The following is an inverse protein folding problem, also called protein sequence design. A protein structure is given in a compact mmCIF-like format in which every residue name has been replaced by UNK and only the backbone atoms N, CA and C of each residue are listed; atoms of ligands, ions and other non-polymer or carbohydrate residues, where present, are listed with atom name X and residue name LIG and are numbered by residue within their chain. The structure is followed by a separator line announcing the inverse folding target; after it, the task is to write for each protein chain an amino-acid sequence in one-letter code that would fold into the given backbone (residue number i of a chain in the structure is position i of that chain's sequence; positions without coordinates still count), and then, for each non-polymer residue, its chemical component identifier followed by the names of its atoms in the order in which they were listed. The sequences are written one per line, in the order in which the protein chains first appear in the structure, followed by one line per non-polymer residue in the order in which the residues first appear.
data_IF_869415346062
#
_entry.id   IF_869415346062
#
_cell.length_a   1.000
_cell.length_b   1.000
_cell.length_c   1.000
_cell.angle_alpha   90.00
_cell.angle_beta   90.00
_cell.angle_gamma   90.00
#
_symmetry.space_group_name_H-M   'P 1'
#
loop_
_entity.id
_entity.type
_entity.pdbx_description
1 polymer ?
#
# COMPACT_ATOMS: atom_id res chain seq x y z
N UNK A 1 -15.30 10.75 21.41
CA UNK A 1 -14.24 10.20 22.29
C UNK A 1 -13.00 10.13 20.67
N UNK A 2 -11.73 10.14 21.12
CA UNK A 2 -10.71 10.09 20.52
C UNK A 2 -10.25 8.29 20.26
N UNK A 3 -10.60 7.94 18.85
CA UNK A 3 -9.92 6.37 18.55
C UNK A 3 -8.74 6.05 18.30
N UNK A 4 -7.85 5.20 18.45
CA UNK A 4 -6.93 4.78 17.45
C UNK A 4 -6.78 3.42 16.88
N UNK A 5 -7.19 3.17 15.85
CA UNK A 5 -7.22 1.88 14.77
C UNK A 5 -6.24 1.21 14.20
N UNK A 6 -4.95 0.37 14.56
CA UNK A 6 -4.22 -0.40 13.84
C UNK A 6 -5.13 -1.29 12.38
N UNK A 7 -4.77 -1.08 11.30
CA UNK A 7 -5.11 -1.91 10.33
C UNK A 7 -3.81 -2.61 9.68
N UNK A 8 -3.87 -3.93 9.99
CA UNK A 8 -2.39 -4.43 9.17
C UNK A 8 -2.10 -4.87 7.65
N UNK A 9 -0.99 -5.60 7.34
CA UNK A 9 -0.83 -5.23 5.85
C UNK A 9 -1.96 -6.55 5.50
N UNK A 10 -2.14 -7.35 5.88
CA UNK A 10 -3.20 -8.80 5.53
C UNK A 10 -4.52 -7.93 5.62
N UNK A 11 -4.62 -7.05 6.05
CA UNK A 11 -6.29 -6.46 6.31
C UNK A 11 -6.66 -5.77 5.07
N UNK A 12 -5.20 -5.04 4.80
CA UNK A 12 -5.01 -4.29 3.70
C UNK A 12 -5.09 -4.66 2.53
N UNK A 13 -5.26 -6.53 2.27
CA UNK A 13 -5.82 -6.73 1.11
C UNK A 13 -7.00 -6.62 1.21
N UNK A 14 -7.85 -6.62 2.20
CA UNK A 14 -9.53 -6.64 1.91
C UNK A 14 -9.96 -5.68 2.47
N UNK A 15 -9.45 -3.71 1.91
CA UNK A 15 -9.90 -2.76 1.41
C UNK A 15 -11.22 -2.57 1.69
N UNK A 16 -12.24 -3.42 0.81
CA UNK A 16 -13.42 -3.00 0.77
C UNK A 16 -13.98 -4.11 2.39
N UNK A 17 -13.37 -4.72 3.13
CA UNK A 17 -14.12 -5.29 3.85
C UNK A 17 -13.84 -4.48 4.92
N UNK A 18 -12.95 -3.69 5.14
CA UNK A 18 -12.14 -2.63 5.73
C UNK A 18 -13.42 -1.80 6.29
N UNK A 19 -13.46 -0.88 4.94
CA UNK A 19 -14.14 0.11 4.93
C UNK A 19 -15.70 -0.20 5.46
N UNK A 20 -16.27 -1.55 5.12
CA UNK A 20 -17.47 -1.66 5.53
C UNK A 20 -17.75 -2.01 7.24
N UNK A 21 -16.61 -3.12 7.60
CA UNK A 21 -16.94 -3.92 8.43
C UNK A 21 -15.88 -3.18 10.11
N UNK A 22 -14.84 -2.22 9.39
CA UNK A 22 -14.24 -1.70 10.71
C UNK A 22 -14.35 0.62 10.56
N UNK A 23 -14.33 0.79 9.49
CA UNK A 23 -14.53 2.06 9.07
C UNK A 23 -16.09 2.87 8.85
N UNK A 24 -17.24 1.98 8.47
CA UNK A 24 -18.55 2.31 8.40
C UNK A 24 -19.53 1.69 9.54
N UNK A 25 -18.70 0.65 9.96
CA UNK A 25 -19.45 -0.41 10.75
C UNK A 25 -20.52 -0.08 11.89
N UNK A 26 -21.59 0.15 11.88
CA UNK A 26 -22.57 0.29 12.52
C UNK A 26 -22.28 1.90 12.89
N UNK A 27 -22.16 2.93 12.61
CA UNK A 27 -22.08 4.55 12.38
C UNK A 27 -21.89 4.94 11.24
N UNK A 28 -22.58 6.06 11.38
CA UNK A 28 -22.87 7.28 10.65
C UNK A 28 -22.60 8.83 11.16
N UNK A 29 -22.85 9.64 10.54
CA UNK A 29 -23.13 11.23 11.08
C UNK A 29 -21.80 11.28 11.93
N UNK A 30 -21.60 12.03 13.00
CA UNK A 30 -20.63 12.50 13.83
C UNK A 30 -20.41 10.95 14.07
N UNK A 31 -20.73 9.89 14.49
CA UNK A 31 -19.56 8.77 15.01
C UNK A 31 -18.66 7.97 13.93
N UNK A 32 -18.50 8.75 12.55
CA UNK A 32 -17.07 8.07 11.81
C UNK A 32 -15.95 9.18 12.23
N UNK A 33 -16.31 10.45 12.81
CA UNK A 33 -15.29 11.66 13.04
C UNK A 33 -14.42 10.90 14.31
N UNK A 34 -13.23 11.89 14.67
CA UNK A 34 -12.61 11.70 15.72
C UNK A 34 -11.72 10.17 16.16
N UNK A 35 -11.43 9.40 14.58
CA UNK A 35 -10.95 8.31 14.45
C UNK A 35 -9.32 8.55 13.68
N UNK A 36 -8.64 7.93 14.59
CA UNK A 36 -7.27 7.62 13.39
C UNK A 36 -7.04 6.23 13.21
N UNK A 37 -6.98 6.18 12.23
CA UNK A 37 -6.33 4.66 11.30
C UNK A 37 -4.83 4.84 11.30
N UNK A 38 -3.96 3.87 11.47
CA UNK A 38 -3.24 3.49 11.31
C UNK A 38 -2.79 2.47 10.60
N UNK A 39 -2.77 2.70 8.99
CA UNK A 39 -2.03 1.51 8.31
C UNK A 39 -1.25 1.19 7.97
N UNK A 40 -0.78 -0.31 7.66
CA UNK A 40 0.41 -0.92 7.11
C UNK A 40 0.44 -0.38 5.84
N UNK A 41 1.16 -0.91 5.12
CA UNK A 41 1.15 -1.26 3.57
C UNK A 41 0.78 -2.18 2.86
N UNK A 42 0.02 -2.20 2.08
CA UNK A 42 -0.32 -3.37 1.37
C UNK A 42 0.28 -4.74 1.56
N UNK A 43 0.04 -6.28 1.47
CA UNK A 43 0.61 -7.50 2.03
C UNK A 43 1.49 -7.28 1.04
N UNK A 44 2.59 -7.84 1.20
CA UNK A 44 3.96 -8.41 -0.17
C UNK A 44 4.53 -7.00 -0.49
N UNK A 45 4.28 -5.62 -0.45
CA UNK A 45 4.80 -4.22 -0.59
C UNK A 45 6.23 -4.04 -0.03
N UNK A 46 6.48 -4.02 1.41
CA UNK A 46 6.86 -4.13 2.31
C UNK A 46 8.24 -5.22 1.79
N UNK A 47 7.96 -6.58 1.13
CA UNK A 47 8.98 -7.21 1.25
C UNK A 47 9.51 -7.39 -1.12
N UNK A 48 9.08 -6.39 -1.35
CA UNK A 48 9.63 -5.78 -2.90
C UNK A 48 10.21 -4.81 -2.27
N UNK A 49 10.06 -3.39 -1.41
CA UNK A 49 11.11 -2.74 -0.90
C UNK A 49 12.34 -3.18 0.23
N UNK A 50 11.87 -3.99 0.96
CA UNK A 50 12.96 -4.87 1.69
C UNK A 50 13.39 -5.74 1.51
N UNK A 51 14.32 -6.74 2.53
CA UNK A 51 14.60 -7.69 2.84
C UNK A 51 13.42 -8.91 2.69
N UNK A 52 12.57 -10.08 1.82
CA UNK A 52 11.56 -10.79 2.17
C UNK A 52 11.75 -11.50 3.99
N UNK A 53 11.48 -11.17 4.79
CA UNK A 53 11.78 -11.89 5.70
C UNK A 53 11.79 -13.17 5.53
N UNK A 54 10.62 -13.77 4.77
CA UNK A 54 10.58 -15.83 4.68
C UNK A 54 11.69 -16.08 3.70
N UNK A 55 11.59 -15.96 2.30
CA UNK A 55 12.81 -16.12 1.55
C UNK A 55 14.19 -15.60 1.34
N UNK A 56 13.99 -14.75 2.65
CA UNK A 56 15.58 -13.85 2.24
C UNK A 56 16.15 -13.12 0.75
N UNK A 57 14.80 -13.12 -0.34
CA UNK A 57 15.06 -12.54 -1.22
C UNK A 57 15.36 -11.19 -1.23
N UNK A 58 16.42 -10.47 -2.14
CA UNK A 58 16.57 -8.69 -2.05
C UNK A 58 15.53 -8.10 -2.53
N UNK A 59 14.90 -6.80 -1.61
CA UNK A 59 13.88 -6.02 -2.21
C UNK A 59 14.77 -4.72 -2.30
N UNK A 60 14.11 -3.89 -3.04
CA UNK A 60 14.81 -2.59 -3.41
C UNK A 60 15.81 -2.14 -2.89
N UNK A 61 16.01 -1.60 -1.45
CA UNK A 61 16.83 -1.32 -0.67
C UNK A 61 18.04 -2.49 -0.45
N UNK A 62 17.42 -3.57 -0.28
CA UNK A 62 19.09 -4.43 -0.41
C UNK A 62 20.04 -4.62 -1.49
N UNK A 63 19.52 -4.11 -2.73
CA UNK A 63 20.17 -3.84 -4.22
C UNK A 63 21.08 -2.40 -3.89
N UNK A 64 20.26 -1.57 -3.97
CA UNK A 64 20.72 0.24 -3.66
C UNK A 64 22.54 -0.63 -2.36
N UNK A 65 21.54 -1.28 -1.43
CA UNK A 65 22.82 -1.22 -0.22
C UNK A 65 23.97 -1.86 -0.59
N UNK A 66 23.61 -2.72 -1.69
CA UNK A 66 24.73 -3.69 -2.12
C UNK A 66 25.60 -2.93 -3.96
N UNK A 67 25.43 -1.58 -4.18
CA UNK A 67 25.80 -1.21 -5.15
C UNK A 67 25.05 -2.31 -6.61
N UNK A 68 24.00 -2.83 -6.86
CA UNK A 68 23.52 -3.54 -7.47
C UNK A 68 22.30 -2.83 -8.32
N UNK A 69 22.20 -3.15 -9.48
CA UNK A 69 20.90 -2.79 -10.61
C UNK A 69 19.68 -2.77 -9.62
N UNK A 70 19.24 -1.44 -9.40
CA UNK A 70 17.63 -1.64 -8.43
C UNK A 70 16.59 -0.81 -9.57
N UNK A 71 16.55 -0.53 -10.49
CA UNK A 71 15.69 -0.20 -11.48
C UNK A 71 14.78 -0.83 -11.99
N UNK A 72 15.13 -2.26 -12.14
CA UNK A 72 14.39 -3.43 -12.63
C UNK A 72 13.18 -3.92 -11.12
N UNK A 73 13.77 -3.87 -10.25
CA UNK A 73 13.26 -4.40 -9.15
C UNK A 73 12.06 -2.74 -8.54
N UNK A 74 12.11 -1.34 -9.09
CA UNK A 74 11.74 -0.49 -9.31
C UNK A 74 10.18 -0.60 -10.11
N UNK A 75 11.10 -1.19 -11.22
CA UNK A 75 9.99 -1.48 -12.19
C UNK A 75 8.54 -2.40 -11.75
N UNK A 76 8.83 -3.15 -11.31
CA UNK A 76 8.12 -4.51 -10.73
C UNK A 76 7.46 -4.02 -9.73
N UNK A 77 7.93 -3.15 -8.98
CA UNK A 77 6.99 -2.49 -7.87
C UNK A 77 6.12 -2.00 -8.09
N UNK A 78 6.62 -1.29 -9.14
CA UNK A 78 5.33 -0.02 -10.05
C UNK A 78 3.88 -1.15 -10.15
N UNK A 79 4.39 -2.24 -11.37
CA UNK A 79 3.71 -2.95 -11.88
C UNK A 79 3.12 -3.94 -10.64
N UNK A 80 3.30 -4.15 -9.30
CA UNK A 80 2.67 -4.70 -8.57
C UNK A 80 1.53 -3.50 -7.68
N UNK A 81 1.81 -2.66 -7.74
CA UNK A 81 1.13 -1.63 -6.75
C UNK A 81 0.07 -0.79 -8.05
N UNK A 82 0.48 -0.64 -9.16
CA UNK A 82 -0.69 -0.47 -10.15
C UNK A 82 -1.56 -1.73 -10.40
N UNK A 83 -1.24 -2.86 -9.89
CA UNK A 83 -2.05 -4.64 -9.81
C UNK A 83 -3.18 -4.44 -8.87
N UNK A 84 -2.36 -4.09 -7.39
CA UNK A 84 -3.33 -3.69 -6.21
C UNK A 84 -4.37 -2.32 -6.82
N UNK A 85 -4.43 -1.37 -7.16
CA UNK A 85 -5.31 -0.38 -7.72
C UNK A 85 -6.32 -1.19 -8.30
N UNK A 86 -5.71 -1.73 -9.39
CA UNK A 86 -7.50 -2.60 -10.04
C UNK A 86 -8.40 -3.16 -9.26
N UNK A 87 -8.52 -3.37 -8.10
CA UNK A 87 -8.97 -4.45 -7.00
C UNK A 87 -9.51 -3.59 -6.03
N UNK A 88 -9.10 -2.07 -6.50
CA UNK A 88 -10.48 -0.94 -6.01
C UNK A 88 -11.11 0.26 -6.73
N UNK A 89 -10.99 -0.28 -8.09
CA UNK A 89 -11.97 0.26 -9.26
C UNK A 89 -13.17 0.82 -8.24
N UNK A 90 -14.09 -0.24 -7.79
CA UNK A 90 -15.01 -0.41 -7.96
C UNK A 90 -15.60 0.37 -6.03
N UNK A 91 -14.36 0.87 -5.45
CA UNK A 91 -14.63 1.45 -4.38
C UNK A 91 -14.41 3.41 -4.72
N UNK A 92 -14.93 2.96 -6.36
CA UNK A 92 -14.64 4.69 -6.32
C UNK A 92 -12.64 5.10 -6.65
N UNK A 93 -11.98 4.20 -7.05
CA UNK A 93 -10.44 4.70 -7.24
C UNK A 93 -10.36 5.36 -8.59
N UNK A 94 -9.58 6.10 -8.73
CA UNK A 94 -9.70 6.57 -10.49
C UNK A 94 -7.93 5.94 -10.58
N UNK A 95 -8.45 4.57 -11.50
CA UNK A 95 -7.22 4.12 -11.33
C UNK A 95 -5.94 5.14 -12.43
N UNK A 96 -6.31 5.74 -12.90
CA UNK A 96 -5.39 6.30 -14.38
C UNK A 96 -4.58 7.81 -13.02
N UNK A 97 -5.02 8.23 -12.44
CA UNK A 97 -4.62 9.24 -11.64
C UNK A 97 -3.52 8.38 -10.78
N UNK A 98 -4.35 7.54 -9.80
CA UNK A 98 -3.38 6.56 -9.22
C UNK A 98 -2.19 5.93 -9.67
N UNK A 99 -2.18 5.10 -10.77
CA UNK A 99 -1.17 4.79 -11.31
C UNK A 99 -0.41 6.15 -12.15
N UNK A 100 -0.73 7.09 -12.37
CA UNK A 100 -0.33 8.24 -12.75
C UNK A 100 1.11 8.42 -11.77
N UNK A 101 0.35 8.66 -10.46
CA UNK A 101 0.68 9.05 -9.33
C UNK A 101 2.22 7.85 -8.81
N UNK A 102 1.52 6.93 -8.50
CA UNK A 102 2.85 5.57 -8.35
C UNK A 102 4.23 5.73 -9.30
N UNK A 103 3.48 5.80 -10.56
CA UNK A 103 4.79 6.11 -11.83
C UNK A 103 5.45 7.45 -11.46
N UNK A 104 4.98 8.43 -11.20
CA UNK A 104 5.46 9.84 -11.15
C UNK A 104 6.48 9.86 -9.53
N UNK A 105 5.72 9.39 -8.50
CA UNK A 105 6.58 9.18 -7.23
C UNK A 105 7.33 8.16 -7.03
N UNK A 106 7.72 7.36 -7.48
CA UNK A 106 8.64 6.75 -7.72
C UNK A 106 10.17 6.78 -8.95
N UNK A 107 9.39 7.13 -10.10
CA UNK A 107 10.39 8.32 -11.10
C UNK A 107 11.01 8.97 -10.12
N UNK A 108 10.52 10.36 -9.78
CA UNK A 108 10.71 11.18 -8.56
C UNK A 108 11.99 10.96 -7.69
N UNK A 109 12.40 9.48 -6.91
CA UNK A 109 12.81 9.27 -5.99
C UNK A 109 13.68 8.31 -6.26
N UNK A 110 13.83 7.95 -8.18
CA UNK A 110 15.16 7.48 -8.24
C UNK A 110 15.95 8.56 -8.96
N UNK A 111 16.17 9.62 -8.58
CA UNK A 111 17.15 11.04 -9.13
C UNK A 111 17.54 11.14 -7.98
#
# INVERSE_FOLDING_TARGET
MLTVEKIGGTSMTALHDVLKNIILFNRTGEDLYNRIFVVSAFSGVTNLLLENKKTGAPGVYHLIANYQDFHSALNELIVKLQDINKNYVELGLDLAAADQFIEKRVRDAQN
#
